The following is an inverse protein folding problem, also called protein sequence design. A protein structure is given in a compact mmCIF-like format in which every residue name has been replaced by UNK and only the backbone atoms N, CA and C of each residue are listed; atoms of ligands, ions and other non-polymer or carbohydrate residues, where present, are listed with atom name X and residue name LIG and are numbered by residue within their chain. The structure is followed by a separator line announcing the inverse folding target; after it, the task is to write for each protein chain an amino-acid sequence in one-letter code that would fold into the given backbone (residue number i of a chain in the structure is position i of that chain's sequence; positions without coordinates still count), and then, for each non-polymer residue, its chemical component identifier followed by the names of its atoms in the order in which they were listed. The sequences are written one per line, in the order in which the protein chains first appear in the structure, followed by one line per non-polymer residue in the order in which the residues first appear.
data_IF_675642625707
#
_entry.id   IF_675642625707
#
_cell.length_a   1.000
_cell.length_b   1.000
_cell.length_c   1.000
_cell.angle_alpha   90.00
_cell.angle_beta   90.00
_cell.angle_gamma   90.00
#
_symmetry.space_group_name_H-M   'P 1'
#
loop_
_entity.id
_entity.type
_entity.pdbx_description
1 polymer ?
#
# COMPACT_ATOMS: atom_id res chain seq x y z
N UNK A 1 54.93 -22.95 43.40
CA UNK A 1 54.02 -23.37 42.38
C UNK A 1 54.63 -23.85 41.12
N UNK A 2 54.51 -25.19 40.01
CA UNK A 2 54.89 -25.06 39.40
C UNK A 2 54.69 -24.20 37.88
N UNK A 3 56.02 -23.88 36.92
CA UNK A 3 55.83 -22.84 36.41
C UNK A 3 54.39 -23.50 35.00
N UNK A 4 54.05 -24.11 35.00
CA UNK A 4 53.27 -24.83 33.70
C UNK A 4 51.79 -24.28 34.40
N UNK A 5 51.73 -24.50 35.99
CA UNK A 5 50.69 -23.99 36.05
C UNK A 5 50.30 -22.76 35.74
N UNK A 6 51.03 -21.82 36.09
CA UNK A 6 50.91 -20.40 35.38
C UNK A 6 50.85 -20.08 34.06
N UNK A 7 51.12 -20.50 33.38
CA UNK A 7 51.01 -20.72 31.82
C UNK A 7 50.03 -21.14 31.77
N UNK A 8 49.03 -22.56 32.32
CA UNK A 8 47.81 -22.82 32.33
C UNK A 8 46.67 -21.79 32.47
N UNK A 9 47.11 -20.84 33.73
CA UNK A 9 45.91 -20.00 34.22
C UNK A 9 46.15 -18.76 33.15
N UNK A 10 47.36 -18.36 32.60
CA UNK A 10 47.09 -17.06 31.56
C UNK A 10 46.69 -17.49 30.23
N UNK A 11 46.62 -18.63 29.96
CA UNK A 11 46.04 -19.14 28.63
C UNK A 11 44.42 -19.02 28.61
N UNK A 12 44.03 -19.70 30.27
CA UNK A 12 42.32 -19.60 30.39
C UNK A 12 42.27 -18.78 30.76
N UNK A 13 42.89 -17.69 31.15
CA UNK A 13 42.63 -16.08 31.40
C UNK A 13 42.28 -15.39 30.22
N UNK A 14 42.87 -15.40 28.86
CA UNK A 14 42.96 -15.15 27.46
C UNK A 14 41.72 -15.47 27.03
N UNK A 15 41.77 -16.57 27.23
CA UNK A 15 40.71 -17.34 26.29
C UNK A 15 39.18 -16.91 27.19
N UNK A 16 39.23 -16.32 28.31
CA UNK A 16 37.85 -16.11 28.98
C UNK A 16 37.15 -14.25 28.69
N UNK A 17 38.48 -13.85 28.59
CA UNK A 17 38.68 -12.05 28.07
C UNK A 17 38.13 -12.13 26.85
N UNK A 18 38.99 -12.93 25.69
CA UNK A 18 38.63 -12.95 24.32
C UNK A 18 36.78 -13.67 23.98
N UNK A 19 36.33 -14.83 24.97
CA UNK A 19 35.28 -15.11 24.76
C UNK A 19 34.23 -13.77 25.28
N UNK A 20 34.31 -13.34 26.38
CA UNK A 20 33.79 -12.34 26.71
C UNK A 20 33.72 -10.74 25.63
N UNK A 21 34.58 -10.70 25.24
CA UNK A 21 35.04 -9.78 24.02
C UNK A 21 33.96 -10.09 22.89
N UNK A 22 33.97 -11.41 22.63
CA UNK A 22 33.22 -11.96 21.02
C UNK A 22 31.84 -11.62 22.05
N UNK A 23 31.09 -11.67 23.17
CA UNK A 23 30.19 -12.16 23.12
C UNK A 23 29.71 -10.38 23.34
N UNK A 24 30.56 -9.23 23.87
CA UNK A 24 30.45 -8.10 23.91
C UNK A 24 30.12 -7.78 22.13
N UNK A 25 31.18 -7.99 20.92
CA UNK A 25 30.95 -7.41 19.86
C UNK A 25 29.62 -8.40 19.55
N UNK A 26 29.37 -9.55 19.36
CA UNK A 26 28.30 -10.00 18.99
C UNK A 26 26.75 -9.35 19.36
N UNK A 27 26.78 -8.58 20.72
CA UNK A 27 25.33 -8.22 21.50
C UNK A 27 25.37 -7.21 20.64
N UNK A 28 26.85 -5.86 20.49
CA UNK A 28 26.52 -4.54 20.07
C UNK A 28 26.31 -4.82 18.48
N UNK A 29 26.86 -5.91 17.86
CA UNK A 29 26.20 -5.84 16.58
C UNK A 29 24.82 -6.16 16.49
N UNK A 30 24.12 -7.31 16.61
CA UNK A 30 22.57 -7.65 16.99
C UNK A 30 21.76 -6.53 17.29
N UNK A 31 22.10 -5.99 18.71
CA UNK A 31 21.59 -4.46 19.07
C UNK A 31 21.53 -3.68 17.77
N UNK A 32 22.31 -3.31 16.96
CA UNK A 32 22.42 -2.43 15.64
C UNK A 32 22.19 -2.80 14.37
N UNK A 33 21.95 -3.57 14.12
CA UNK A 33 20.92 -4.68 13.30
C UNK A 33 19.60 -4.46 13.72
N UNK A 34 18.73 -4.50 15.16
CA UNK A 34 17.58 -4.60 15.41
C UNK A 34 17.32 -2.76 15.32
N UNK A 35 17.93 -2.09 15.82
CA UNK A 35 17.83 -0.48 15.92
C UNK A 35 17.46 0.00 13.99
N UNK A 36 18.32 -0.71 13.27
CA UNK A 36 18.14 -0.42 11.55
C UNK A 36 16.87 -0.87 11.21
N UNK A 37 16.67 -2.38 11.38
CA UNK A 37 15.50 -2.70 11.20
C UNK A 37 13.89 -1.99 11.56
N UNK A 38 14.39 -1.70 13.25
CA UNK A 38 12.89 -0.56 13.63
C UNK A 38 13.15 0.71 13.13
N UNK A 39 14.13 0.91 12.55
CA UNK A 39 13.99 2.58 12.12
C UNK A 39 13.48 2.39 10.37
N UNK A 40 13.89 1.46 10.08
CA UNK A 40 13.56 1.24 8.40
C UNK A 40 12.21 0.36 8.20
N UNK A 41 11.26 0.06 9.77
CA UNK A 41 9.84 -0.30 9.81
C UNK A 41 8.93 1.18 10.38
N UNK A 42 9.99 1.68 10.90
CA UNK A 42 9.13 3.35 11.57
C UNK A 42 8.99 3.93 9.88
N UNK A 43 9.82 3.97 9.25
CA UNK A 43 10.23 4.74 8.10
C UNK A 43 9.13 4.84 6.91
N UNK A 44 9.37 3.25 6.83
CA UNK A 44 7.81 2.76 5.90
C UNK A 44 6.21 3.57 6.61
N UNK A 45 6.23 2.83 7.80
CA UNK A 45 4.95 3.40 8.08
C UNK A 45 4.91 4.76 8.42
N UNK A 46 6.06 5.59 8.34
CA UNK A 46 5.47 7.48 8.11
C UNK A 46 5.38 7.46 6.62
N UNK A 47 5.52 6.84 5.51
CA UNK A 47 5.70 6.82 4.33
C UNK A 47 4.30 6.65 3.46
N UNK A 48 3.48 5.46 4.34
CA UNK A 48 2.54 4.63 4.16
C UNK A 48 1.26 4.80 5.72
N UNK A 49 1.04 6.10 5.51
CA UNK A 49 0.31 6.05 7.07
C UNK A 49 -1.12 5.59 7.00
N UNK A 50 -1.56 5.04 8.33
CA UNK A 50 -3.26 4.69 7.78
C UNK A 50 -3.72 5.46 8.64
N UNK A 51 -4.69 6.46 7.62
CA UNK A 51 -5.37 7.29 8.24
C UNK A 51 -7.41 7.28 7.71
N UNK A 52 -7.97 7.69 8.52
CA UNK A 52 -9.49 7.03 8.18
C UNK A 52 -9.71 5.92 8.12
N UNK A 53 -8.87 5.01 8.88
CA UNK A 53 -8.83 3.44 8.91
C UNK A 53 -10.46 2.67 8.90
N UNK A 54 -10.89 3.97 10.47
CA UNK A 54 -12.60 2.40 10.42
C UNK A 54 -13.29 3.11 9.38
N UNK A 55 -13.43 4.56 8.94
CA UNK A 55 -13.88 4.73 7.67
C UNK A 55 -13.60 4.02 6.27
N UNK A 56 -12.84 3.64 5.79
CA UNK A 56 -12.33 2.79 4.73
C UNK A 56 -12.56 1.61 5.03
N UNK A 57 -12.29 0.94 6.29
CA UNK A 57 -12.59 -0.82 6.77
C UNK A 57 -14.44 -0.80 6.08
N UNK A 58 -15.16 0.18 6.98
CA UNK A 58 -16.32 -0.03 6.88
C UNK A 58 -16.82 0.53 5.40
N UNK A 59 -16.49 1.50 4.95
CA UNK A 59 -17.03 1.40 3.72
C UNK A 59 -16.28 0.27 2.52
N UNK A 60 -15.02 -0.64 2.71
CA UNK A 60 -14.84 -1.42 1.95
C UNK A 60 -15.42 -2.62 2.09
N UNK A 61 -15.94 -3.00 3.29
CA UNK A 61 -17.19 -3.91 3.96
C UNK A 61 -18.05 -3.76 3.05
N UNK A 62 -19.14 -2.94 2.74
CA UNK A 62 -20.31 -2.20 2.50
C UNK A 62 -20.29 -2.73 1.17
N UNK A 63 -19.28 -2.08 0.39
CA UNK A 63 -18.96 -2.26 -1.14
C UNK A 63 -18.27 -3.35 -1.59
N UNK A 64 -18.04 -4.82 -0.68
CA UNK A 64 -16.77 -5.67 -1.21
C UNK A 64 -15.52 -5.52 -1.59
N UNK A 65 -15.03 -4.50 -1.26
CA UNK A 65 -13.54 -4.14 -2.02
C UNK A 65 -12.56 -4.59 -0.80
N UNK A 66 -11.60 -4.58 -1.07
CA UNK A 66 -10.03 -4.80 -0.75
C UNK A 66 -9.70 -3.35 0.08
N UNK A 67 -9.82 -3.03 1.79
CA UNK A 67 -9.63 -1.73 2.35
C UNK A 67 -8.16 -1.50 1.68
N UNK A 68 -7.43 -2.09 1.96
CA UNK A 68 -5.80 -2.00 1.01
C UNK A 68 -6.04 -0.72 -0.14
N UNK A 69 -6.67 -1.64 -1.12
CA UNK A 69 -6.42 -0.96 -2.37
C UNK A 69 -7.48 0.42 -2.16
N UNK A 70 -8.28 0.68 -1.38
CA UNK A 70 -9.28 2.15 -1.11
C UNK A 70 -8.34 2.88 -0.75
N UNK A 71 -7.36 2.46 0.37
CA UNK A 71 -6.34 2.89 0.70
C UNK A 71 -5.47 3.36 0.04
N UNK A 72 -4.82 2.97 -0.91
CA UNK A 72 -3.61 3.03 -2.13
C UNK A 72 -4.39 4.24 -3.14
N UNK A 73 -5.46 4.07 -3.42
CA UNK A 73 -6.10 5.17 -3.99
C UNK A 73 -6.34 6.64 -3.59
N UNK A 74 -6.89 6.38 -2.13
CA UNK A 74 -6.93 7.38 -1.19
C UNK A 74 -5.51 8.44 -1.19
N UNK A 75 -4.15 7.64 -0.84
CA UNK A 75 -2.87 8.03 -0.76
C UNK A 75 -2.68 8.97 -2.40
N UNK A 76 -3.01 8.15 -3.25
CA UNK A 76 -2.28 8.58 -4.59
C UNK A 76 -3.65 10.13 -5.13
N UNK A 77 -4.54 9.90 -4.58
CA UNK A 77 -5.32 11.21 -4.72
C UNK A 77 -5.18 12.63 -4.00
N UNK A 78 -5.75 12.13 -3.07
CA UNK A 78 -4.81 13.32 -1.70
C UNK A 78 -3.91 13.31 -0.65
N UNK A 79 -3.44 12.18 -0.60
CA UNK A 79 -2.36 12.03 0.41
C UNK A 79 -2.87 12.15 1.45
N UNK A 80 -3.94 11.42 1.73
CA UNK A 80 -5.45 11.76 2.30
C UNK A 80 -5.68 12.99 3.02
N UNK A 81 -5.50 14.10 2.01
CA UNK A 81 -6.36 15.62 2.50
C UNK A 81 -7.70 15.60 2.09
N UNK A 82 -8.31 15.67 3.14
CA UNK A 82 -10.04 16.18 3.43
C UNK A 82 -10.56 17.07 2.15
N UNK A 83 -9.84 18.15 2.55
CA UNK A 83 -9.91 19.24 1.47
C UNK A 83 -9.09 19.41 0.44
N UNK A 84 -8.51 18.31 -0.68
CA UNK A 84 -7.86 18.62 -1.41
C UNK A 84 -8.62 18.82 -2.62
N UNK A 85 -8.27 19.56 -3.24
CA UNK A 85 -9.41 20.07 -4.87
C UNK A 85 -8.00 20.55 -5.87
N UNK A 86 -8.71 19.71 -6.83
CA UNK A 86 -7.50 19.83 -8.08
C UNK A 86 -7.65 20.65 -9.32
N UNK A 87 -6.94 21.32 -9.87
CA UNK A 87 -7.02 22.36 -11.10
C UNK A 87 -8.37 21.61 -12.31
N UNK A 88 -8.81 20.68 -12.37
CA UNK A 88 -9.84 20.34 -13.12
C UNK A 88 -11.44 20.28 -11.77
N UNK A 89 -11.49 20.80 -10.84
CA UNK A 89 -12.47 20.59 -9.68
C UNK A 89 -12.45 18.71 -9.47
N UNK A 90 -11.94 18.32 -9.37
CA UNK A 90 -11.45 17.28 -8.79
C UNK A 90 -11.52 17.24 -7.30
N UNK A 91 -12.51 16.52 -6.10
CA UNK A 91 -12.59 17.29 -4.67
C UNK A 91 -12.25 15.94 -3.72
N UNK A 92 -11.78 16.33 -2.27
CA UNK A 92 -11.80 15.26 -1.06
C UNK A 92 -10.71 14.33 -1.22
N UNK A 93 -10.58 13.26 -0.66
CA UNK A 93 -9.70 11.83 -0.17
C UNK A 93 -9.54 10.95 -1.36
N UNK A 94 -10.78 11.17 -2.19
CA UNK A 94 -11.00 10.37 -3.92
C UNK A 94 -10.56 10.57 -4.72
N UNK A 95 -10.87 12.52 -4.80
CA UNK A 95 -10.69 13.24 -6.20
C UNK A 95 -11.66 12.53 -6.86
N UNK A 96 -13.04 13.05 -6.45
CA UNK A 96 -14.45 12.94 -7.44
C UNK A 96 -14.37 14.00 -8.00
N UNK A 97 -14.75 13.76 -8.83
CA UNK A 97 -15.35 14.68 -10.19
C UNK A 97 -16.04 14.96 -10.24
N UNK A 98 -17.14 16.63 -10.33
CA UNK A 98 -18.44 17.27 -9.92
C UNK A 98 -19.32 16.20 -10.47
N UNK A 99 -19.23 15.61 -11.95
CA UNK A 99 -20.52 14.60 -12.98
C UNK A 99 -20.34 13.59 -12.06
N UNK A 100 -18.95 12.62 -12.04
CA UNK A 100 -19.14 11.54 -11.52
C UNK A 100 -20.14 11.26 -10.02
N UNK A 101 -19.53 12.47 -9.41
CA UNK A 101 -20.02 12.50 -7.49
C UNK A 101 -21.73 13.21 -7.78
N UNK A 102 -22.29 13.71 -8.80
CA UNK A 102 -23.71 13.76 -9.31
C UNK A 102 -23.95 12.40 -9.51
N UNK A 103 -23.71 11.79 -10.24
CA UNK A 103 -24.16 10.67 -11.03
C UNK A 103 -23.89 9.25 -9.97
N UNK A 104 -23.29 9.47 -9.36
CA UNK A 104 -23.47 8.97 -8.03
C UNK A 104 -24.48 8.89 -7.02
N UNK A 105 -24.78 9.77 -6.33
CA UNK A 105 -25.71 10.37 -5.70
C UNK A 105 -26.89 10.05 -6.06
N UNK A 106 -27.12 9.85 -7.47
CA UNK A 106 -28.01 9.64 -8.00
C UNK A 106 -28.31 8.32 -7.99
N UNK A 107 -27.57 7.53 -8.11
CA UNK A 107 -27.32 5.88 -7.88
C UNK A 107 -27.82 5.52 -6.57
N UNK A 108 -27.25 6.18 -5.53
CA UNK A 108 -27.38 5.88 -4.30
C UNK A 108 -28.42 6.32 -3.42
N UNK A 109 -29.35 7.27 -4.59
CA UNK A 109 -30.72 8.28 -3.92
C UNK A 109 -30.47 9.40 -3.40
N UNK A 110 -29.12 9.64 -2.90
CA UNK A 110 -28.59 10.98 -1.74
C UNK A 110 -29.54 12.13 -1.81
N UNK A 111 -30.64 11.77 -1.16
CA UNK A 111 -31.46 13.26 -1.06
C UNK A 111 -30.21 14.80 -0.80
N UNK A 112 -30.72 15.86 -2.11
CA UNK A 112 -30.15 17.05 -1.16
C UNK A 112 -28.61 16.99 -1.39
N UNK A 113 -28.32 16.41 -2.65
CA UNK A 113 -26.81 16.45 -2.54
C UNK A 113 -26.47 17.54 -3.23
N UNK A 114 -25.03 17.78 -2.90
CA UNK A 114 -24.42 19.35 -2.98
C UNK A 114 -22.87 18.60 -3.21
N UNK A 115 -21.72 19.30 -4.22
CA UNK A 115 -20.66 18.83 -4.44
C UNK A 115 -19.88 19.18 -3.27
N UNK A 116 -20.48 20.31 -2.50
CA UNK A 116 -19.48 20.44 -1.34
C UNK A 116 -19.17 19.35 -0.32
N UNK A 117 -20.20 18.70 -0.07
CA UNK A 117 -20.20 16.77 0.30
C UNK A 117 -19.12 16.67 0.36
N UNK A 118 -18.24 16.68 -0.98
CA UNK A 118 -17.18 15.92 -1.45
C UNK A 118 -15.85 16.28 -0.42
N UNK A 119 -15.96 16.98 0.15
CA UNK A 119 -15.07 17.49 1.18
C UNK A 119 -15.17 16.81 2.42
N UNK A 120 -16.53 16.19 3.16
CA UNK A 120 -16.62 15.01 4.20
C UNK A 120 -16.22 13.96 3.65
N UNK A 121 -15.03 13.47 4.95
CA UNK A 121 -14.50 12.32 4.54
C UNK A 121 -15.51 10.96 4.28
N UNK A 122 -16.71 10.56 4.93
CA UNK A 122 -17.24 9.24 4.96
C UNK A 122 -18.01 9.53 4.06
N UNK A 123 -18.38 10.65 3.28
CA UNK A 123 -19.47 11.00 2.54
C UNK A 123 -18.74 10.78 1.18
N UNK A 124 -17.13 11.12 0.95
CA UNK A 124 -16.15 11.22 -0.05
C UNK A 124 -15.72 9.83 -0.74
N UNK A 125 -15.48 9.03 0.55
CA UNK A 125 -14.63 7.34 0.78
C UNK A 125 -16.03 6.91 0.43
N UNK A 126 -17.38 6.98 0.72
CA UNK A 126 -18.51 6.14 0.07
C UNK A 126 -18.87 6.31 -1.08
N UNK A 127 -18.77 7.94 -1.53
CA UNK A 127 -18.98 7.43 -3.68
C UNK A 127 -17.84 7.14 -3.63
N UNK A 128 -16.34 6.83 -3.32
CA UNK A 128 -15.46 6.22 -4.38
C UNK A 128 -15.44 5.42 -4.35
N UNK A 129 -16.32 4.49 -3.10
CA UNK A 129 -15.91 3.18 -3.02
C UNK A 129 -17.08 2.80 -3.90
N UNK A 130 -18.25 2.90 -3.47
CA UNK A 130 -19.41 2.69 -4.53
C UNK A 130 -19.06 2.85 -6.32
N UNK A 131 -17.90 3.70 -6.60
CA UNK A 131 -17.82 3.80 -7.83
C UNK A 131 -16.48 2.78 -8.34
N UNK A 132 -15.64 2.64 -7.61
CA UNK A 132 -14.69 1.29 -7.50
C UNK A 132 -15.39 0.38 -7.27
N UNK A 133 -16.58 -0.30 -6.66
CA UNK A 133 -17.26 -1.74 -7.21
C UNK A 133 -17.63 -1.41 -8.50
N UNK A 134 -18.48 -0.54 -8.72
CA UNK A 134 -19.00 -0.09 -10.06
C UNK A 134 -17.92 -0.45 -11.22
N UNK A 135 -16.63 -0.20 -11.41
CA UNK A 135 -15.35 -0.40 -12.22
C UNK A 135 -15.25 -1.82 -11.63
N UNK A 136 -15.18 -1.86 -10.77
CA UNK A 136 -14.87 -4.17 -10.25
C UNK A 136 -15.51 -4.72 -11.22
N UNK A 137 -17.08 -4.18 -11.00
CA UNK A 137 -17.95 -5.11 -11.93
C UNK A 137 -17.54 -5.08 -13.31
N UNK A 138 -17.05 -3.98 -13.96
CA UNK A 138 -16.91 -3.81 -15.14
C UNK A 138 -15.58 -4.74 -16.10
N UNK A 139 -14.72 -4.97 -14.89
CA UNK A 139 -13.53 -5.43 -14.99
C UNK A 139 -12.74 -6.67 -14.10
N UNK A 140 -14.03 -7.28 -13.60
CA UNK A 140 -13.89 -8.51 -12.97
C UNK A 140 -12.90 -8.36 -11.45
N UNK A 141 -13.07 -7.25 -11.25
CA UNK A 141 -12.09 -7.03 -10.29
C UNK A 141 -10.41 -7.12 -10.21
N UNK A 142 -10.02 -6.55 -11.80
CA UNK A 142 -8.71 -6.36 -12.07
C UNK A 142 -7.89 -5.32 -11.46
N UNK A 143 -7.39 -5.21 -10.48
CA UNK A 143 -7.03 -4.08 -9.47
C UNK A 143 -6.22 -2.96 -10.96
N UNK A 144 -5.76 -3.67 -11.42
CA UNK A 144 -4.33 -2.92 -13.01
C UNK A 144 -5.70 -1.98 -13.59
N UNK A 145 -6.96 -3.17 -14.46
CA UNK A 145 -7.65 -2.50 -15.20
C UNK A 145 -9.07 -1.36 -14.42
N UNK A 146 -9.22 -1.41 -12.91
CA UNK A 146 -9.96 -0.74 -11.78
C UNK A 146 -9.35 0.77 -11.58
N UNK A 147 -7.84 0.86 -11.18
CA UNK A 147 -6.86 1.92 -11.64
C UNK A 147 -6.54 2.52 -12.72
N UNK A 148 -6.74 1.92 -13.47
CA UNK A 148 -6.62 2.27 -15.28
C UNK A 148 -7.85 3.01 -15.20
N UNK A 149 -8.92 2.36 -15.00
CA UNK A 149 -10.03 3.11 -15.11
C UNK A 149 -11.04 4.08 -14.11
N UNK A 150 -10.39 4.16 -12.77
CA UNK A 150 -11.01 5.15 -12.52
C UNK A 150 -9.73 6.36 -12.39
N UNK A 151 -8.50 6.61 -13.21
CA UNK A 151 -7.90 7.49 -13.57
C UNK A 151 -7.95 7.91 -14.96
N UNK A 152 -8.60 7.09 -16.13
CA UNK A 152 -8.68 7.48 -17.60
C UNK A 152 -10.22 7.35 -18.05
N UNK A 153 -10.36 6.62 -16.87
CA UNK A 153 -12.19 6.40 -17.41
C UNK A 153 -12.16 4.77 -18.24
N UNK A 154 -13.66 3.95 -17.79
CA UNK A 154 -13.99 3.14 -18.11
C UNK A 154 -14.01 2.70 -19.38
N UNK A 155 -13.98 4.09 -20.27
CA UNK A 155 -14.21 3.91 -21.69
C UNK A 155 -12.92 3.73 -22.85
N UNK A 156 -11.55 3.81 -22.10
CA UNK A 156 -10.29 3.95 -22.77
C UNK A 156 -9.93 2.43 -22.11
N UNK A 157 -10.19 2.17 -21.20
CA UNK A 157 -10.06 1.03 -20.62
C UNK A 157 -10.39 -0.22 -21.55
N UNK A 158 -11.86 -0.26 -21.76
CA UNK A 158 -12.43 -1.06 -22.87
C UNK A 158 -11.93 -1.14 -24.11
N UNK A 159 -11.39 -0.18 -24.33
CA UNK A 159 -10.23 0.36 -26.07
C UNK A 159 -9.12 -0.61 -25.18
N UNK A 160 -8.22 -0.16 -24.54
CA UNK A 160 -7.28 -0.78 -24.46
C UNK A 160 -7.17 -2.46 -24.06
N UNK A 161 -8.20 -2.88 -23.76
CA UNK A 161 -8.80 -4.64 -23.78
C UNK A 161 -8.71 -5.34 -24.94
N UNK A 162 -9.30 -4.39 -25.67
CA UNK A 162 -9.39 -4.80 -27.51
C UNK A 162 -8.66 -4.91 -28.18
N UNK A 163 -7.37 -4.57 -27.34
CA UNK A 163 -5.98 -3.75 -28.68
C UNK A 163 -5.00 -5.27 -27.76
N UNK A 164 -4.64 -6.28 -28.71
CA UNK A 164 -3.58 -6.84 -28.74
C UNK A 164 -2.53 -6.44 -27.84
N UNK A 165 -1.97 -5.06 -28.37
CA UNK A 165 -0.63 -4.60 -27.61
C UNK A 165 -0.66 -4.40 -26.30
N UNK A 166 -1.98 -4.11 -25.53
CA UNK A 166 -1.88 -4.17 -24.25
C UNK A 166 -2.44 -5.17 -23.17
N UNK A 167 -3.32 -5.80 -24.12
CA UNK A 167 -4.17 -6.98 -23.31
C UNK A 167 -3.73 -8.78 -24.24
N UNK A 168 -3.63 -9.68 -23.50
CA UNK A 168 -3.37 -11.10 -24.11
C UNK A 168 -4.75 -11.30 -24.34
N UNK A 169 -5.55 -11.55 -23.61
CA UNK A 169 -6.53 -12.08 -22.68
C UNK A 169 -7.94 -11.08 -23.74
N UNK A 170 -8.19 -10.05 -23.90
CA UNK A 170 -9.30 -9.15 -23.52
C UNK A 170 -9.99 -8.83 -22.26
N UNK A 171 -9.18 -9.37 -21.15
CA UNK A 171 -9.29 -9.35 -19.74
C UNK A 171 -8.27 -8.65 -18.72
N UNK A 172 -7.32 -8.63 -19.07
CA UNK A 172 -6.63 -8.06 -18.29
C UNK A 172 -5.41 -6.80 -18.75
N UNK A 173 -4.93 -6.52 -18.80
CA UNK A 173 -4.04 -4.94 -18.76
C UNK A 173 -2.77 -5.54 -18.76
N UNK A 174 -1.67 -5.47 -19.40
CA UNK A 174 -0.21 -5.73 -19.02
C UNK A 174 0.06 -4.27 -18.89
N UNK A 175 0.17 -3.79 -17.70
CA UNK A 175 0.52 -2.45 -16.95
C UNK A 175 1.76 -2.11 -17.88
N UNK A 176 3.14 -3.14 -17.95
CA UNK A 176 4.26 -2.40 -18.70
C UNK A 176 4.47 -2.06 -20.01
N UNK A 177 2.84 -2.79 -20.97
CA UNK A 177 2.70 -2.74 -22.46
C UNK A 177 2.07 -1.04 -22.32
N UNK A 178 1.63 -0.48 -21.41
CA UNK A 178 0.79 0.59 -21.66
C UNK A 178 1.69 1.66 -22.09
N UNK A 179 1.27 2.94 -22.75
CA UNK A 179 1.92 3.50 -23.58
C UNK A 179 2.44 4.61 -22.19
N UNK A 180 3.62 4.96 -22.23
CA UNK A 180 4.19 6.30 -21.07
C UNK A 180 3.43 7.28 -21.05
N UNK A 181 3.01 7.49 -19.78
CA UNK A 181 2.49 8.78 -19.13
C UNK A 181 1.25 8.63 -18.18
N UNK A 182 0.62 9.58 -17.69
CA UNK A 182 0.07 10.02 -16.67
C UNK A 182 -0.61 8.69 -16.07
N UNK A 183 -1.76 7.86 -16.62
CA UNK A 183 -1.85 6.77 -16.28
C UNK A 183 -1.34 5.27 -15.94
N UNK A 184 -0.34 5.56 -16.98
CA UNK A 184 0.14 4.19 -16.38
C UNK A 184 1.53 4.43 -15.19
N UNK A 185 1.92 5.90 -14.89
CA UNK A 185 2.38 6.51 -13.44
C UNK A 185 1.41 6.11 -12.81
N UNK A 186 0.32 6.71 -12.66
CA UNK A 186 -0.83 6.57 -11.89
C UNK A 186 -0.92 5.00 -11.28
N UNK A 187 -1.30 4.26 -12.74
CA UNK A 187 -1.40 2.99 -12.20
C UNK A 187 -0.90 2.34 -11.31
N UNK A 188 0.90 1.94 -11.77
CA UNK A 188 1.97 1.53 -11.25
C UNK A 188 2.02 1.68 -9.68
N UNK A 189 2.16 3.07 -9.37
CA UNK A 189 2.14 3.96 -7.98
C UNK A 189 0.84 3.08 -7.32
N UNK A 190 -0.79 3.11 -7.74
CA UNK A 190 -1.63 2.88 -7.37
C UNK A 190 -1.40 1.02 -7.07
N UNK A 191 -0.82 0.58 -7.46
CA UNK A 191 -0.71 -1.05 -7.25
C UNK A 191 0.37 -1.31 -6.18
N UNK A 192 1.53 -0.34 -6.57
CA UNK A 192 2.55 -1.05 -5.35
C UNK A 192 2.15 -0.18 -3.74
N UNK A 193 1.57 0.87 -3.76
CA UNK A 193 1.04 1.39 -2.66
C UNK A 193 -0.03 0.54 -1.70
N UNK A 194 -1.07 -0.41 -2.77
CA UNK A 194 -1.82 -1.44 -2.29
C UNK A 194 -0.97 -3.00 -1.90
N UNK A 195 0.22 -3.30 -2.65
CA UNK A 195 0.52 -3.98 -1.88
C UNK A 195 1.52 -4.04 -0.55
N UNK A 196 1.77 -2.98 -0.43
CA UNK A 196 2.38 -1.95 0.76
C UNK A 196 1.26 -1.98 1.64
N UNK A 197 0.43 -1.54 1.67
CA UNK A 197 -0.90 -1.17 2.66
C UNK A 197 -1.72 -2.90 2.71
N UNK A 198 -1.57 -3.70 1.94
CA UNK A 198 -2.19 -4.97 2.15
C UNK A 198 -0.78 -5.44 3.33
N UNK A 199 0.17 -5.58 2.89
CA UNK A 199 1.38 -6.25 3.81
C UNK A 199 1.18 -5.61 5.13
N UNK A 200 1.16 -4.44 5.38
CA UNK A 200 1.43 -3.48 6.73
C UNK A 200 0.33 -3.56 7.45
N UNK A 201 -0.88 -3.50 7.24
CA UNK A 201 -2.17 -3.42 7.96
C UNK A 201 -3.35 -4.69 7.68
N UNK A 202 -3.29 -5.01 6.73
CA UNK A 202 -4.64 -6.14 6.45
C UNK A 202 -3.63 -7.78 6.03
N UNK A 203 -2.31 -8.11 6.02
CA UNK A 203 -1.59 -9.34 5.99
C UNK A 203 -2.75 -9.97 7.00
N UNK A 204 -2.90 -11.23 6.69
CA UNK A 204 -3.73 -12.66 8.18
C UNK A 204 -1.83 -12.57 9.27
N UNK A 205 -2.69 -12.31 10.48
CA UNK A 205 -1.46 -12.46 11.45
C UNK A 205 -0.54 -13.70 10.18
N UNK A 206 0.81 -14.12 10.72
CA UNK A 206 1.89 -14.94 10.43
C UNK A 206 1.59 -16.30 11.76
N UNK A 207 0.97 -17.30 11.52
CA UNK A 207 1.34 -17.76 12.43
C UNK A 207 3.06 -17.91 12.93
N UNK A 208 3.10 -17.62 14.17
CA UNK A 208 4.39 -17.24 15.24
C UNK A 208 5.70 -18.72 15.24
N UNK A 209 5.74 -19.53 13.99
CA UNK A 209 6.46 -20.70 13.58
C UNK A 209 8.02 -19.92 13.07
N UNK A 210 8.16 -18.95 13.29
CA UNK A 210 9.35 -18.32 13.28
C UNK A 210 9.84 -17.94 11.72
N UNK A 211 9.22 -17.36 11.02
CA UNK A 211 9.88 -16.80 9.82
C UNK A 211 9.28 -15.91 9.43
N UNK A 212 9.55 -14.56 10.42
CA UNK A 212 9.58 -13.20 10.04
C UNK A 212 10.31 -12.99 8.84
N UNK A 213 10.84 -14.04 8.11
CA UNK A 213 11.88 -13.14 7.05
C UNK A 213 10.98 -13.43 5.94
N UNK A 214 10.37 -13.67 5.53
CA UNK A 214 9.08 -13.96 4.26
C UNK A 214 7.93 -12.66 4.22
N UNK A 215 7.95 -12.21 4.91
CA UNK A 215 7.12 -11.06 5.26
C UNK A 215 8.35 -9.75 5.06
N UNK A 216 9.54 -9.36 5.48
CA UNK A 216 10.55 -8.76 5.20
C UNK A 216 10.92 -8.82 4.27
N UNK A 217 10.73 -9.65 3.02
CA UNK A 217 11.82 -10.02 1.51
C UNK A 217 10.64 -9.39 1.04
N UNK A 218 9.10 -9.90 1.20
CA UNK A 218 8.24 -9.13 0.46
C UNK A 218 8.00 -7.34 0.09
N UNK A 219 8.65 -7.29 1.50
CA UNK A 219 8.81 -5.81 1.78
C UNK A 219 9.67 -4.99 0.55
N UNK A 220 11.17 -6.26 0.99
CA UNK A 220 12.54 -5.10 0.41
C UNK A 220 12.13 -5.29 -1.20
N UNK A 221 11.34 -6.37 -2.13
CA UNK A 221 11.54 -6.56 -3.13
C UNK A 221 10.42 -5.52 -4.14
N UNK A 222 9.08 -4.79 -3.34
CA UNK A 222 8.09 -4.12 -3.91
C UNK A 222 8.83 -2.51 -3.23
N UNK A 223 9.78 -2.40 -2.22
CA UNK A 223 10.56 -0.76 -2.69
C UNK A 223 11.71 -0.86 -3.81
N UNK A 224 11.88 -1.86 -4.70
CA UNK A 224 13.17 -2.06 -5.30
C UNK A 224 13.05 -2.11 -6.53
N UNK A 225 11.49 -2.09 -6.75
CA UNK A 225 10.49 -1.62 -8.29
C UNK A 225 9.73 -0.64 -8.08
#
# INVERSE_FOLDING_TARGET
MPVWLLSLLSVFGFLLIASFTAQMLMSAYLTRQSEKHLAEEAAIHANYPMVFRDLIEAQASEFNLNPAFVTAIIRNESSFQPHAESSVGARGLMQLMPDTAEWIAGKLKVGGYAFERMYDPESNIRFGCWYLQYLSGLFHGDPVCVACAYHAGQGQVTAWLSDSRYSEDGSHLVLDRLMEGPTKTYTGRVIRAYGIYQALYFADPVPDDGDAAVSSALLQDGLRR
#
